data_IF_533382117068
#
_entry.id   IF_533382117068
#
_cell.length_a   1.000
_cell.length_b   1.000
_cell.length_c   1.000
_cell.angle_alpha   90.00
_cell.angle_beta   90.00
_cell.angle_gamma   90.00
#
_symmetry.space_group_name_H-M   'P 1'
#
loop_
_entity.id
_entity.type
_entity.pdbx_description
1 polymer ?
#
# COMPACT_ATOMS: atom_id res chain seq x y z
N UNK A 1 14.16 14.00 -16.80
CA UNK A 1 12.83 13.05 -16.84
C UNK A 1 11.81 13.12 -15.45
N UNK A 2 10.47 14.23 -15.91
CA UNK A 2 10.00 14.67 -14.82
C UNK A 2 9.00 13.26 -14.32
N UNK A 3 9.29 12.56 -12.72
CA UNK A 3 8.27 11.52 -12.44
C UNK A 3 6.74 12.44 -12.04
N UNK A 4 5.96 11.51 -13.02
CA UNK A 4 4.74 11.66 -12.78
C UNK A 4 3.77 11.07 -12.25
N UNK A 5 4.02 11.51 -10.92
CA UNK A 5 2.58 10.94 -10.13
C UNK A 5 1.65 11.34 -10.29
N UNK A 6 0.60 10.49 -10.91
CA UNK A 6 -0.79 10.38 -10.97
C UNK A 6 -1.71 10.92 -10.07
N UNK A 7 -2.37 11.51 -9.08
CA UNK A 7 -2.90 11.94 -8.14
C UNK A 7 -4.56 11.34 -8.89
N UNK A 8 -5.23 10.30 -8.42
CA UNK A 8 -5.94 10.12 -8.79
C UNK A 8 -7.45 10.64 -8.75
N UNK A 9 -7.62 11.60 -9.32
CA UNK A 9 -9.05 12.28 -9.28
C UNK A 9 -9.42 11.76 -10.49
N UNK A 10 -10.77 11.71 -10.43
CA UNK A 10 -11.88 11.55 -12.22
C UNK A 10 -11.54 10.26 -12.80
N UNK A 11 -10.77 9.24 -13.14
CA UNK A 11 -10.66 8.66 -14.06
C UNK A 11 -11.04 7.28 -13.95
N UNK A 12 -12.44 7.59 -14.62
CA UNK A 12 -13.48 5.92 -14.74
C UNK A 12 -12.62 4.69 -15.61
N UNK A 13 -11.66 4.47 -15.90
CA UNK A 13 -11.13 3.36 -16.63
C UNK A 13 -10.37 2.43 -15.44
N UNK A 14 -11.00 1.17 -15.03
CA UNK A 14 -10.26 0.48 -14.44
C UNK A 14 -8.98 -0.13 -14.98
N UNK A 15 -7.75 -0.14 -14.29
CA UNK A 15 -6.32 -0.44 -14.34
C UNK A 15 -6.01 -1.46 -14.48
N UNK A 16 -5.04 -1.93 -15.17
CA UNK A 16 -4.69 -3.58 -15.40
C UNK A 16 -3.56 -3.82 -14.03
N UNK A 17 -3.05 -2.56 -13.66
CA UNK A 17 -1.99 -2.90 -12.39
C UNK A 17 -2.01 -1.39 -11.67
N UNK A 18 -2.21 -1.51 -10.27
CA UNK A 18 -2.19 -0.58 -9.14
C UNK A 18 -0.81 -0.58 -8.64
N UNK A 19 -0.05 0.62 -8.76
CA UNK A 19 0.69 0.49 -7.57
C UNK A 19 0.64 1.71 -6.22
N UNK A 20 0.35 1.09 -5.05
CA UNK A 20 0.29 1.90 -3.93
C UNK A 20 1.36 2.41 -2.86
N UNK A 21 1.93 3.31 -2.70
CA UNK A 21 2.96 3.88 -1.83
C UNK A 21 2.25 4.11 -0.03
N UNK A 22 3.06 3.25 0.46
CA UNK A 22 2.87 3.90 1.54
C UNK A 22 3.85 4.24 2.60
N UNK A 23 3.81 5.70 2.82
CA UNK A 23 5.26 6.46 3.68
C UNK A 23 5.51 5.62 4.50
N UNK A 24 7.09 5.35 4.98
CA UNK A 24 7.58 4.77 6.18
C UNK A 24 7.17 5.97 7.26
N UNK A 25 7.50 5.58 8.48
CA UNK A 25 7.51 6.04 9.88
C UNK A 25 9.04 6.89 9.67
N UNK A 26 8.78 7.98 10.31
CA UNK A 26 10.37 9.37 10.40
C UNK A 26 10.12 9.94 9.39
N UNK A 27 9.50 10.08 8.36
CA UNK A 27 9.83 11.33 7.33
C UNK A 27 9.67 12.48 8.17
N UNK A 28 9.18 12.91 9.30
CA UNK A 28 9.48 13.75 10.00
C UNK A 28 8.21 14.97 10.33
N UNK A 29 7.04 14.28 9.79
CA UNK A 29 5.97 14.96 10.05
C UNK A 29 5.03 13.96 10.62
N UNK A 30 3.53 14.86 11.43
CA UNK A 30 2.35 14.04 11.80
C UNK A 30 2.20 12.65 11.08
N UNK A 31 2.49 12.72 9.94
CA UNK A 31 1.68 11.63 8.55
C UNK A 31 2.34 10.70 9.25
N UNK A 32 3.81 10.08 9.72
CA UNK A 32 4.41 9.25 10.57
C UNK A 32 3.19 8.46 11.19
N UNK A 33 2.77 8.81 11.94
CA UNK A 33 1.94 8.01 12.69
C UNK A 33 0.79 7.34 11.88
N UNK A 34 -0.19 8.02 10.68
CA UNK A 34 -1.45 7.64 10.12
C UNK A 34 -0.74 6.17 9.43
N UNK A 35 0.74 5.96 8.53
CA UNK A 35 0.57 5.14 8.18
C UNK A 35 0.79 3.81 8.88
N UNK A 36 1.47 3.68 10.08
CA UNK A 36 1.32 2.90 10.97
C UNK A 36 0.12 2.61 11.44
N UNK A 37 -1.14 3.43 11.85
CA UNK A 37 -2.52 3.11 11.84
C UNK A 37 -3.42 2.79 10.74
N UNK A 38 -3.19 2.86 10.05
CA UNK A 38 -3.53 2.26 8.51
C UNK A 38 -3.03 0.40 8.60
N UNK A 39 -1.96 0.25 8.09
CA UNK A 39 -1.33 -0.55 8.33
C UNK A 39 -1.80 -1.87 9.07
N UNK A 40 -1.83 -1.08 10.52
CA UNK A 40 -2.03 -1.78 11.62
C UNK A 40 -3.33 -1.94 11.38
N UNK A 41 -4.43 -1.39 11.03
CA UNK A 41 -5.98 -0.97 11.05
C UNK A 41 -6.36 -2.41 10.14
N UNK A 42 -5.61 -2.02 8.75
CA UNK A 42 -5.70 -3.43 7.31
C UNK A 42 -5.18 -4.69 8.25
N UNK A 43 -4.38 -4.92 8.86
CA UNK A 43 -3.82 -6.29 8.76
C UNK A 43 -4.63 -6.51 10.17
N UNK A 44 -4.83 -6.03 11.46
CA UNK A 44 -5.75 -6.52 12.29
C UNK A 44 -7.31 -6.30 12.50
N UNK A 45 -7.94 -5.27 11.71
CA UNK A 45 -9.30 -5.34 11.57
C UNK A 45 -9.82 -4.60 12.60
N UNK A 46 -8.83 -4.41 13.89
CA UNK A 46 -9.52 -4.02 14.95
C UNK A 46 -9.58 -2.36 15.45
N UNK A 47 -9.23 -1.82 14.31
CA UNK A 47 -8.86 -0.06 14.89
C UNK A 47 -9.81 1.22 14.38
N UNK A 48 -10.49 0.30 13.12
CA UNK A 48 -10.94 1.71 12.14
C UNK A 48 -12.20 2.42 12.96
N UNK A 49 -12.91 2.11 14.01
CA UNK A 49 -14.10 1.91 14.58
C UNK A 49 -14.18 3.20 15.71
N UNK A 50 -13.06 3.69 15.96
CA UNK A 50 -12.97 5.57 16.66
C UNK A 50 -12.10 6.06 16.22
N UNK A 51 -11.52 5.65 14.71
CA UNK A 51 -10.69 7.13 14.13
C UNK A 51 -10.96 7.26 12.51
N UNK A 52 -11.84 8.70 12.40
CA UNK A 52 -12.50 8.70 11.52
C UNK A 52 -11.62 9.13 10.05
N UNK A 53 -10.28 9.19 10.29
CA UNK A 53 -8.91 9.71 9.18
C UNK A 53 -8.42 8.11 9.16
N UNK A 54 -8.35 6.82 10.00
CA UNK A 54 -7.96 6.02 9.46
C UNK A 54 -9.23 5.21 9.17
N UNK A 55 -10.54 5.41 9.24
CA UNK A 55 -11.15 4.48 8.63
C UNK A 55 -11.62 5.25 6.31
N UNK A 56 -11.22 6.28 6.53
CA UNK A 56 -11.14 6.92 5.42
C UNK A 56 -9.87 6.74 4.52
N UNK A 57 -8.70 6.47 5.39
CA UNK A 57 -7.73 5.95 4.64
C UNK A 57 -7.74 4.74 4.56
N UNK A 58 -8.48 3.95 4.99
CA UNK A 58 -9.07 2.28 4.35
C UNK A 58 -9.79 2.28 3.69
N UNK A 59 -10.52 3.22 3.24
CA UNK A 59 -11.71 3.38 2.16
C UNK A 59 -11.03 3.76 1.08
N UNK A 60 -9.92 4.91 1.24
CA UNK A 60 -8.92 5.24 0.16
C UNK A 60 -8.39 3.90 -0.41
N UNK A 61 -7.71 3.25 0.23
CA UNK A 61 -7.16 1.81 0.16
C UNK A 61 -7.94 0.86 -0.29
N UNK A 62 -8.99 1.05 0.18
CA UNK A 62 -10.18 -0.13 -0.89
C UNK A 62 -10.45 0.10 -2.05
N UNK A 63 -10.81 1.61 -2.02
CA UNK A 63 -10.79 2.04 -4.13
C UNK A 63 -9.81 1.97 -4.68
N UNK A 64 -8.71 2.12 -4.22
CA UNK A 64 -7.35 2.22 -4.41
C UNK A 64 -7.01 0.35 -5.28
N UNK A 65 -7.50 -0.32 -4.45
CA UNK A 65 -6.57 -1.49 -4.99
C UNK A 65 -8.03 -2.64 -5.67
N UNK A 66 -9.51 -1.94 -5.60
CA UNK A 66 -10.67 -2.30 -6.29
C UNK A 66 -10.34 -1.86 -8.57
N UNK A 67 -9.75 -0.80 -8.14
CA UNK A 67 -9.32 -0.48 -9.50
C UNK A 67 -8.26 -1.05 -10.12
N UNK A 68 -7.80 -1.93 -9.55
CA UNK A 68 -6.71 -3.36 -10.27
C UNK A 68 -7.37 -4.30 -10.77
N UNK A 69 -7.40 -4.26 -12.37
CA UNK A 69 -7.84 -5.97 -12.55
C UNK A 69 -7.36 -6.56 -12.35
N UNK A 70 -5.92 -7.11 -12.76
CA UNK A 70 -4.84 -7.89 -12.30
C UNK A 70 -4.10 -8.23 -11.45
N UNK A 71 -3.57 -7.04 -10.83
CA UNK A 71 -2.35 -6.66 -10.01
C UNK A 71 -2.28 -5.49 -9.62
N UNK A 72 -1.91 -5.86 -7.97
CA UNK A 72 -1.56 -4.99 -7.19
C UNK A 72 -0.34 -5.16 -7.10
N UNK A 73 0.55 -4.08 -6.53
CA UNK A 73 1.86 -4.10 -5.97
C UNK A 73 1.68 -2.54 -4.42
N UNK A 74 2.37 -3.29 -3.39
CA UNK A 74 2.57 -1.94 -2.06
C UNK A 74 4.44 -1.41 -2.18
N UNK A 75 4.59 -0.62 -1.90
CA UNK A 75 5.43 -0.01 -1.98
C UNK A 75 5.35 0.02 -0.35
N UNK A 76 6.15 -0.21 0.47
CA UNK A 76 6.10 -0.32 1.72
C UNK A 76 7.54 -0.14 2.92
N UNK A 77 7.60 0.07 3.76
CA UNK A 77 8.43 0.41 5.19
C UNK A 77 8.76 -1.17 4.95
N UNK A 78 9.76 -1.52 5.56
CA UNK A 78 10.38 -3.40 5.87
C UNK A 78 9.60 -3.69 7.25
N UNK A 79 8.95 -2.69 8.11
CA UNK A 79 8.45 -3.35 9.01
C UNK A 79 6.63 -3.24 8.67
N UNK A 80 6.32 -2.25 7.73
CA UNK A 80 5.09 -2.44 6.96
C UNK A 80 5.05 -3.92 6.27
N UNK A 81 6.04 -4.00 5.46
CA UNK A 81 6.44 -5.50 4.34
C UNK A 81 6.07 -6.76 5.62
N UNK A 82 6.52 -6.62 6.48
CA UNK A 82 6.82 -7.66 7.08
C UNK A 82 5.20 -7.90 7.80
N UNK A 83 4.28 -6.98 8.38
CA UNK A 83 3.31 -7.14 9.01
C UNK A 83 2.21 -7.50 7.15
N UNK A 84 2.39 -6.83 6.43
CA UNK A 84 1.29 -6.87 5.14
C UNK A 84 1.80 -8.84 4.63
N UNK A 85 2.81 -8.85 4.59
CA UNK A 85 3.37 -10.47 4.39
C UNK A 85 2.38 -11.37 5.41
N UNK A 86 2.84 -11.15 6.57
CA UNK A 86 2.46 -12.53 7.58
C UNK A 86 0.34 -12.68 7.68
N UNK A 87 -0.08 -11.06 7.34
CA UNK A 87 -1.05 -11.29 7.11
C UNK A 87 -1.89 -11.69 5.57
N UNK A 88 -1.37 -11.39 4.56
CA UNK A 88 -1.38 -12.19 3.07
C UNK A 88 -1.58 -13.37 3.64
N UNK A 89 0.15 -13.98 3.95
CA UNK A 89 -0.17 -15.66 4.05
C UNK A 89 -0.99 -15.92 4.93
N UNK A 90 -1.78 -15.78 5.84
CA UNK A 90 -2.55 -15.86 6.90
C UNK A 90 -4.32 -16.46 6.18
N UNK A 91 -4.31 -15.39 4.74
CA UNK A 91 -5.27 -15.54 4.06
C UNK A 91 -5.56 -16.03 2.82
N UNK A 92 -4.73 -16.03 2.46
CA UNK A 92 -4.06 -17.38 1.20
C UNK A 92 -4.11 -16.87 -0.23
N UNK A 93 -4.48 -15.39 -0.54
CA UNK A 93 -4.06 -14.96 -1.87
C UNK A 93 -2.85 -15.00 -2.05
N UNK A 94 -2.51 -15.19 -3.70
CA UNK A 94 -0.94 -15.40 -4.03
C UNK A 94 -0.11 -14.10 -4.12
N UNK A 95 0.51 -14.09 -3.82
CA UNK A 95 1.35 -12.92 -3.00
C UNK A 95 2.91 -12.82 -3.01
N UNK A 96 3.93 -12.03 -3.86
CA UNK A 96 5.56 -12.00 -3.83
C UNK A 96 5.52 -11.08 -3.06
N UNK A 97 6.66 -11.12 -2.10
CA UNK A 97 7.20 -9.64 -1.61
C UNK A 97 8.84 -9.78 -1.96
N UNK A 98 9.44 -8.84 -2.50
CA UNK A 98 10.44 -8.56 -2.81
C UNK A 98 10.89 -7.88 -1.44
N UNK A 99 11.95 -8.11 -0.62
CA UNK A 99 12.86 -7.25 -0.36
C UNK A 99 14.13 -6.93 -1.16
N UNK A 100 14.09 -5.37 -1.08
CA UNK A 100 15.28 -4.46 -1.94
C UNK A 100 16.29 -5.21 -0.79
N UNK A 101 17.39 -6.02 -0.89
CA UNK A 101 18.41 -5.89 0.14
C UNK A 101 19.65 -5.29 -0.43
N UNK A 102 19.58 -4.77 -1.53
CA UNK A 102 20.62 -4.34 -1.76
C UNK A 102 20.49 -3.15 -3.25
N UNK A 103 19.72 -2.79 -3.45
CA UNK A 103 19.90 -1.62 -4.78
C UNK A 103 19.91 -2.37 -6.46
N UNK A 104 19.04 -3.43 -6.43
CA UNK A 104 18.76 -3.34 -7.93
C UNK A 104 17.60 -3.29 -8.48
N UNK A 105 17.45 -2.26 -8.92
CA UNK A 105 16.15 -1.91 -9.61
C UNK A 105 15.86 -3.10 -10.28
N UNK A 106 14.54 -3.67 -10.40
CA UNK A 106 14.26 -5.25 -11.42
C UNK A 106 14.29 -4.25 -12.61
N UNK A 107 14.88 -4.36 -13.58
CA UNK A 107 14.58 -4.28 -15.14
C UNK A 107 13.60 -5.22 -15.57
N UNK A 108 12.64 -4.92 -16.01
CA UNK A 108 11.83 -5.76 -16.44
C UNK A 108 12.00 -5.54 -18.12
N UNK A 109 12.39 -6.90 -18.87
CA UNK A 109 12.86 -7.52 -19.60
C UNK A 109 11.78 -6.83 -20.53
N UNK A 110 11.97 -5.86 -21.47
CA UNK A 110 11.14 -5.41 -22.80
C UNK A 110 10.86 -7.00 -23.58
#
# INVERSE_FOLDING_TARGET
MPHRAVAVKGQESESDAVLIVVPPVGSGKEDDRRSDLLVKAWTTGATARNDPETAEALRVLYVAVTRARRLVAFALSDTHLTAVKAFLAERGPPHRALHDNGGEQIMLPW
#
